data_IF_829271579630
#
_entry.id   IF_829271579630
#
_cell.length_a   1.000
_cell.length_b   1.000
_cell.length_c   1.000
_cell.angle_alpha   90.00
_cell.angle_beta   90.00
_cell.angle_gamma   90.00
#
_symmetry.space_group_name_H-M   'P 1'
#
loop_
_entity.id
_entity.type
_entity.pdbx_description
1 polymer ?
#
# COMPACT_ATOMS: atom_id res chain seq x y z
N UNK A 1 -12.36 5.51 -15.21
CA UNK A 1 -11.15 5.41 -15.99
C UNK A 1 -10.10 5.96 -15.33
N UNK A 2 -9.16 6.73 -15.33
CA UNK A 2 -7.55 7.80 -15.08
C UNK A 2 -7.66 7.09 -12.78
N UNK A 3 -8.56 6.78 -12.58
CA UNK A 3 -8.43 6.66 -10.96
C UNK A 3 -8.22 4.53 -10.81
N UNK A 4 -9.03 3.74 -11.58
CA UNK A 4 -9.05 2.45 -11.68
C UNK A 4 -7.57 2.44 -12.32
N UNK A 5 -6.94 2.90 -13.65
CA UNK A 5 -5.70 3.03 -14.30
C UNK A 5 -4.68 3.01 -13.20
N UNK A 6 -4.43 3.95 -12.46
CA UNK A 6 -3.58 4.79 -11.20
C UNK A 6 -3.72 3.57 -10.47
N UNK A 7 -4.71 2.50 -10.09
CA UNK A 7 -4.87 1.63 -8.80
C UNK A 7 -4.01 0.52 -9.48
N UNK A 8 -4.86 -0.34 -10.44
CA UNK A 8 -3.60 -1.12 -11.11
C UNK A 8 -2.59 -0.90 -11.53
N UNK A 9 -1.93 0.56 -11.80
CA UNK A 9 -0.44 0.43 -12.31
C UNK A 9 0.41 0.44 -10.75
N UNK A 10 -0.31 1.09 -9.68
CA UNK A 10 0.35 1.01 -8.68
C UNK A 10 0.44 -0.38 -7.88
N UNK A 11 -0.60 -1.66 -7.90
CA UNK A 11 -0.54 -3.02 -7.62
C UNK A 11 0.67 -3.70 -8.96
N UNK A 12 0.37 -3.44 -10.13
CA UNK A 12 1.66 -4.08 -10.92
C UNK A 12 2.97 -3.52 -10.60
N UNK A 13 3.26 -2.76 -9.90
CA UNK A 13 4.50 -2.17 -9.51
C UNK A 13 5.03 -2.59 -8.17
N UNK A 14 3.76 -2.92 -7.27
CA UNK A 14 3.90 -3.42 -5.65
C UNK A 14 4.44 -4.85 -6.12
N UNK A 15 3.45 -5.65 -7.17
CA UNK A 15 3.83 -7.21 -7.39
C UNK A 15 5.13 -7.07 -7.53
N UNK A 16 5.79 -6.38 -8.57
CA UNK A 16 7.48 -6.23 -8.80
C UNK A 16 8.35 -6.23 -7.46
N UNK A 17 7.87 -5.41 -6.81
CA UNK A 17 8.73 -5.33 -5.40
C UNK A 17 8.91 -6.36 -4.55
N UNK A 18 7.30 -6.85 -4.40
CA UNK A 18 6.97 -7.65 -3.94
C UNK A 18 7.77 -9.01 -3.91
N UNK A 19 7.31 -9.41 -5.06
CA UNK A 19 8.52 -10.72 -5.72
C UNK A 19 9.83 -10.64 -5.64
N UNK A 20 10.51 -9.31 -5.24
CA UNK A 20 11.85 -9.02 -5.19
C UNK A 20 12.29 -9.42 -3.69
N UNK A 21 11.32 -8.56 -2.81
CA UNK A 21 11.60 -8.82 -0.98
C UNK A 21 11.29 -10.30 -0.72
N UNK A 22 10.30 -10.91 -1.40
CA UNK A 22 9.90 -12.74 -1.03
C UNK A 22 11.52 -13.24 -1.74
N UNK A 23 12.01 -12.94 -2.72
CA UNK A 23 13.49 -14.03 -2.98
C UNK A 23 14.75 -13.13 -2.26
N UNK A 24 14.40 -11.81 -1.48
CA UNK A 24 15.14 -11.23 -0.79
C UNK A 24 15.58 -12.01 0.71
N UNK A 25 14.31 -11.76 1.31
CA UNK A 25 13.86 -12.51 2.69
C UNK A 25 14.04 -14.23 2.53
N UNK A 26 13.78 -15.10 1.22
CA UNK A 26 13.94 -16.02 1.25
C UNK A 26 15.39 -16.57 1.39
N UNK A 27 16.12 -15.73 0.95
CA UNK A 27 17.50 -15.74 0.65
C UNK A 27 18.40 -15.37 1.96
N UNK A 28 17.98 -14.94 2.80
CA UNK A 28 17.86 -14.09 3.75
C UNK A 28 19.49 -12.78 3.41
N UNK A 29 19.28 -12.35 2.58
CA UNK A 29 19.70 -11.57 1.72
C UNK A 29 19.06 -10.14 2.03
N UNK A 30 20.00 -9.08 2.83
CA UNK A 30 19.40 -7.85 3.48
C UNK A 30 19.68 -6.71 3.03
N UNK A 31 21.15 -6.44 2.23
CA UNK A 31 21.66 -6.04 1.54
C UNK A 31 20.58 -4.64 0.90
N UNK A 32 19.61 -5.24 -0.01
CA UNK A 32 19.10 -4.18 -0.47
C UNK A 32 17.47 -3.93 -0.21
N UNK A 33 16.89 -4.93 0.93
CA UNK A 33 16.10 -5.07 1.53
C UNK A 33 15.37 -3.44 2.14
N UNK A 34 16.35 -2.94 2.57
CA UNK A 34 15.96 -1.84 3.33
C UNK A 34 15.23 -0.22 2.05
N UNK A 35 15.69 -0.56 0.94
CA UNK A 35 15.65 0.31 -0.46
C UNK A 35 13.90 -0.05 -1.15
N UNK A 36 14.20 -1.23 -1.22
CA UNK A 36 13.00 -2.05 -2.03
C UNK A 36 11.54 -1.87 -0.32
N UNK A 37 12.19 -1.93 0.41
CA UNK A 37 10.93 -1.63 1.28
C UNK A 37 10.35 0.19 1.84
N UNK A 38 11.33 0.79 1.46
CA UNK A 38 10.81 2.41 1.55
C UNK A 38 10.07 2.19 -0.06
N UNK A 39 10.82 1.45 -1.13
CA UNK A 39 9.83 1.59 -2.65
C UNK A 39 8.30 1.41 -2.08
N UNK A 40 8.39 -0.17 -1.32
CA UNK A 40 6.97 -0.82 -1.30
C UNK A 40 6.19 0.71 -0.37
N UNK A 41 6.79 0.83 0.48
CA UNK A 41 5.89 1.89 1.20
C UNK A 41 5.70 3.19 0.59
N UNK A 42 6.39 3.86 -0.26
CA UNK A 42 5.86 4.77 -1.20
C UNK A 42 5.00 4.49 -1.94
N UNK A 43 4.99 3.20 -3.00
CA UNK A 43 3.77 2.84 -3.48
C UNK A 43 2.91 2.49 -2.75
N UNK A 44 2.74 2.10 -1.75
CA UNK A 44 1.66 2.12 -0.57
C UNK A 44 0.67 3.55 -0.38
N UNK A 45 2.12 4.62 -0.04
CA UNK A 45 1.69 6.07 0.14
C UNK A 45 0.54 6.40 -0.73
N UNK A 46 1.30 6.54 -1.76
CA UNK A 46 0.68 7.01 -3.29
C UNK A 46 -0.73 6.04 -3.82
N UNK A 47 -0.81 4.93 -3.45
CA UNK A 47 -2.16 3.89 -3.47
C UNK A 47 -3.12 4.49 -2.59
N UNK A 48 -3.01 4.32 -1.46
CA UNK A 48 -3.74 5.15 -0.16
C UNK A 48 -4.49 6.38 -0.33
N UNK A 49 -3.67 7.25 -1.12
CA UNK A 49 -4.33 8.66 -1.24
C UNK A 49 -4.65 8.82 -2.59
N UNK A 50 -4.55 8.18 -3.47
CA UNK A 50 -5.04 7.80 -5.06
C UNK A 50 -6.50 7.21 -4.95
N UNK A 51 -6.54 6.50 -3.60
CA UNK A 51 -8.18 5.82 -3.55
C UNK A 51 -8.89 6.94 -2.52
N UNK A 52 -8.67 8.29 -2.22
CA UNK A 52 -9.35 8.88 -1.80
C UNK A 52 -9.18 10.09 -2.40
N UNK A 53 -8.02 10.95 -2.27
CA UNK A 53 -7.80 12.41 -2.32
C UNK A 53 -7.08 12.60 -3.82
N UNK A 54 -6.15 11.77 -4.45
CA UNK A 54 -5.58 12.16 -5.51
C UNK A 54 -3.98 12.75 -5.10
N UNK A 55 -4.02 13.80 -4.20
CA UNK A 55 -3.00 14.39 -3.74
C UNK A 55 -2.59 13.73 -2.51
N UNK A 56 -1.22 13.13 -2.71
CA UNK A 56 0.17 12.49 -1.73
C UNK A 56 0.11 13.16 -0.58
N UNK A 57 0.23 13.20 0.57
CA UNK A 57 0.90 13.66 1.59
C UNK A 57 1.37 12.97 2.82
N UNK A 58 2.68 12.66 3.14
CA UNK A 58 3.13 11.52 4.08
C UNK A 58 3.04 12.74 5.50
N UNK A 59 2.03 12.95 6.14
CA UNK A 59 1.34 13.15 7.42
C UNK A 59 0.83 11.76 7.87
N UNK A 60 0.75 12.07 9.40
CA UNK A 60 0.11 11.10 10.05
C UNK A 60 -1.23 11.52 10.14
N UNK A 61 -1.90 12.75 10.01
CA UNK A 61 -2.91 13.68 10.48
C UNK A 61 -3.72 13.61 8.80
N UNK A 62 -3.38 13.58 7.74
CA UNK A 62 -3.65 13.17 6.57
C UNK A 62 -4.22 11.45 6.66
N UNK A 63 -3.30 11.00 6.76
CA UNK A 63 -3.43 9.54 6.70
C UNK A 63 -4.88 9.13 8.13
N UNK A 64 -5.20 9.66 8.80
CA UNK A 64 -6.04 9.80 9.95
C UNK A 64 -7.35 10.01 9.01
N UNK A 65 -7.19 10.75 8.76
CA UNK A 65 -8.41 11.34 7.77
C UNK A 65 -8.84 11.10 6.60
N UNK A 66 -8.31 9.56 6.48
CA UNK A 66 -9.02 9.10 4.91
C UNK A 66 -9.66 8.02 5.42
N UNK A 67 -10.79 7.69 4.44
CA UNK A 67 -12.02 7.01 4.65
C UNK A 67 -11.48 5.67 4.11
N UNK A 68 -11.06 5.67 2.83
CA UNK A 68 -11.01 4.24 2.31
C UNK A 68 -9.10 4.30 2.83
N UNK A 69 -9.20 3.23 3.88
CA UNK A 69 -8.02 2.92 4.69
C UNK A 69 -8.29 1.43 5.45
N UNK A 70 -6.83 0.74 5.31
CA UNK A 70 -7.05 -0.60 5.97
C UNK A 70 -7.42 -0.07 7.63
N UNK A 71 -7.29 -1.54 8.39
CA UNK A 71 -7.80 -1.46 9.78
C UNK A 71 -6.20 -1.36 10.00
N UNK A 72 -5.88 -0.34 11.65
CA UNK A 72 -4.71 0.27 11.96
C UNK A 72 -4.25 0.34 10.64
N UNK A 73 -3.99 1.03 9.73
CA UNK A 73 -3.35 1.93 8.88
C UNK A 73 -2.19 2.80 9.79
N UNK A 74 -2.62 3.67 10.24
CA UNK A 74 -1.46 4.44 10.84
C UNK A 74 -0.49 3.73 11.66
N UNK A 75 -1.46 2.73 12.81
CA UNK A 75 -0.10 2.31 14.00
C UNK A 75 0.69 1.27 12.60
N UNK A 76 -0.16 0.63 11.76
CA UNK A 76 0.99 -0.54 11.03
C UNK A 76 2.21 0.46 10.31
N UNK A 77 1.31 1.43 9.48
CA UNK A 77 2.83 1.74 8.67
C UNK A 77 3.48 2.70 9.50
N UNK A 78 3.36 3.26 10.74
CA UNK A 78 3.98 3.91 11.78
C UNK A 78 5.44 2.52 11.77
N UNK A 79 4.82 1.42 12.35
CA UNK A 79 5.95 0.24 12.69
C UNK A 79 6.62 -0.17 11.27
N UNK A 80 5.91 0.00 10.49
CA UNK A 80 6.65 -0.49 8.99
C UNK A 80 8.04 0.19 8.63
N UNK A 81 7.48 1.67 8.75
CA UNK A 81 8.61 2.80 8.16
C UNK A 81 9.08 2.76 9.83
N UNK A 82 9.26 2.21 10.72
CA UNK A 82 10.45 2.03 11.78
C UNK A 82 11.20 0.86 11.55
N UNK A 83 11.08 0.24 11.08
CA UNK A 83 11.83 -1.06 10.95
C UNK A 83 11.47 -1.83 9.42
N UNK A 84 11.90 -0.90 8.71
CA UNK A 84 11.29 -1.79 7.23
C UNK A 84 12.32 -2.56 6.95
N UNK A 85 13.62 -2.95 7.31
CA UNK A 85 14.18 -3.95 6.96
C UNK A 85 13.68 -5.78 7.94
N UNK A 86 12.63 -5.26 8.44
CA UNK A 86 12.40 -6.40 9.16
C UNK A 86 10.71 -7.59 8.08
N UNK A 87 11.18 -8.99 8.19
CA UNK A 87 10.44 -9.66 7.63
C UNK A 87 8.98 -9.14 7.95
N UNK A 88 8.54 -9.23 9.31
CA UNK A 88 7.45 -8.48 10.01
C UNK A 88 6.61 -7.81 8.78
N UNK A 89 7.56 -6.26 8.84
CA UNK A 89 7.30 -5.51 7.89
C UNK A 89 7.31 -5.77 6.58
N UNK A 90 7.59 -6.36 5.86
CA UNK A 90 7.16 -6.98 5.00
C UNK A 90 5.87 -7.73 4.63
N UNK A 91 6.04 -8.14 5.43
CA UNK A 91 4.56 -8.84 5.74
C UNK A 91 3.34 -7.92 6.18
N UNK A 92 3.13 -6.67 7.10
CA UNK A 92 2.21 -6.29 7.63
C UNK A 92 2.68 -5.61 6.37
N UNK A 93 3.23 -4.75 5.37
CA UNK A 93 2.89 -3.85 3.95
C UNK A 93 2.13 -5.09 3.17
N UNK A 94 2.29 -6.16 2.79
CA UNK A 94 2.08 -7.14 1.91
C UNK A 94 0.23 -7.23 2.11
N UNK A 95 -0.27 -7.29 3.91
CA UNK A 95 -1.43 -7.26 4.29
C UNK A 95 -2.08 -6.02 3.68
N UNK A 96 -1.47 -4.68 4.10
CA UNK A 96 -1.89 -3.47 4.05
C UNK A 96 -2.27 -3.13 2.49
N UNK A 97 -1.82 -3.61 1.45
CA UNK A 97 -2.48 -3.66 0.12
C UNK A 97 -3.46 -4.48 -0.30
N UNK A 98 -3.42 -5.86 0.08
CA UNK A 98 -4.57 -6.37 -0.11
C UNK A 98 -6.14 -5.95 0.83
N UNK A 99 -5.79 -5.64 1.97
CA UNK A 99 -7.11 -4.66 2.13
C UNK A 99 -7.40 -4.09 1.87
N UNK A 100 -6.02 -2.59 0.81
CA UNK A 100 -6.57 -1.21 0.38
C UNK A 100 -7.12 -1.81 -0.87
N UNK A 101 -7.09 -2.90 -1.99
CA UNK A 101 -7.33 -3.40 -3.00
C UNK A 101 -9.14 -3.72 -2.82
N UNK A 102 -9.51 -4.79 -1.68
CA UNK A 102 -10.37 -5.31 -1.57
C UNK A 102 -11.64 -3.92 -0.72
N UNK A 103 -10.52 -3.29 -0.10
CA UNK A 103 -11.72 -1.64 0.07
C UNK A 103 -12.09 -1.03 -0.98
N UNK A 104 -11.15 -1.00 -1.77
CA UNK A 104 -11.14 -0.42 -3.73
C UNK A 104 -12.37 -0.60 -4.07
N UNK A 105 -12.27 -2.44 -4.81
CA UNK A 105 -13.16 -3.09 -5.49
C UNK A 105 -14.51 -3.17 -5.10
N UNK A 106 -14.55 -2.96 -3.51
CA UNK A 106 -15.77 -3.08 -2.93
C UNK A 106 -16.62 -1.71 -3.02
N UNK A 107 -15.91 -0.23 -3.17
CA UNK A 107 -16.18 1.05 -3.46
C UNK A 107 -16.99 1.26 -4.75
N UNK A 108 -15.83 0.55 -5.49
CA UNK A 108 -16.13 0.70 -7.45
C UNK A 108 -17.63 -0.06 -7.58
N UNK A 109 -17.90 -1.40 -7.05
CA UNK A 109 -19.12 -2.28 -7.11
C UNK A 109 -20.28 -1.25 -6.41
N UNK A 110 -19.92 -0.87 -5.40
CA UNK A 110 -20.81 -0.08 -4.82
C UNK A 110 -21.44 1.24 -5.44
N UNK A 111 -20.22 1.90 -6.15
CA UNK A 111 -20.26 3.49 -7.29
C UNK A 111 -21.28 3.12 -8.21
N UNK A 112 -21.20 2.14 -8.85
CA UNK A 112 -21.73 1.42 -9.98
C UNK A 112 -23.62 1.12 -9.74
N UNK A 113 -23.70 0.58 -8.40
CA UNK A 113 -25.03 -0.36 -8.20
C UNK A 113 -25.92 1.38 -7.93
N UNK A 114 -24.91 2.73 -7.76
CA UNK A 114 -25.33 3.97 -7.16
C UNK A 114 -25.84 4.46 -8.04
N UNK A 115 -25.61 4.15 -9.58
CA UNK A 115 -25.98 4.95 -11.00
C UNK A 115 -27.39 4.45 -11.26
N UNK A 116 -28.19 4.91 -11.60
CA UNK A 116 -29.61 4.95 -12.28
C UNK A 116 -29.41 4.57 -13.29
#
# INVERSE_FOLDING_TARGET
MMKEQRITFFLDEWEKVKDELHGRFSKREQNDVPELMKKGIALFYEMIFWCNKGSVEFSREELEQLDLKPINAVERLSFITSRPSNYHSYVQLTELFIELEKIFSKEQIMKKASKP
#
